data_IF_149194173221
#
_entry.id   IF_149194173221
#
_cell.length_a   1.000
_cell.length_b   1.000
_cell.length_c   1.000
_cell.angle_alpha   90.00
_cell.angle_beta   90.00
_cell.angle_gamma   90.00
#
_symmetry.space_group_name_H-M   'P 1'
#
loop_
_entity.id
_entity.type
_entity.pdbx_description
1 polymer ?
#
# COMPACT_ATOMS: atom_id res chain seq x y z
N UNK A 1 33.12 -44.52 -4.63
CA UNK A 1 32.95 -43.53 -4.34
C UNK A 1 32.34 -42.01 -5.83
N UNK A 2 31.99 -42.53 -7.09
CA UNK A 2 32.15 -41.55 -8.29
C UNK A 2 30.75 -40.83 -8.46
N UNK A 3 29.46 -41.56 -7.59
CA UNK A 3 27.91 -40.96 -7.94
C UNK A 3 27.60 -39.84 -6.74
N UNK A 4 28.58 -39.20 -5.94
CA UNK A 4 28.18 -38.39 -4.93
C UNK A 4 28.77 -37.29 -5.47
N UNK A 5 29.99 -37.36 -6.87
CA UNK A 5 30.14 -35.90 -6.93
C UNK A 5 29.52 -34.95 -7.83
N UNK A 6 28.19 -35.86 -8.42
CA UNK A 6 27.08 -35.45 -8.93
C UNK A 6 25.81 -34.47 -8.62
N UNK A 7 25.49 -34.72 -6.86
CA UNK A 7 23.84 -34.66 -6.13
C UNK A 7 24.50 -33.34 -5.80
N UNK A 8 26.26 -33.23 -5.44
CA UNK A 8 26.16 -31.78 -4.81
C UNK A 8 25.88 -30.78 -5.87
N UNK A 9 25.79 -30.72 -6.88
CA UNK A 9 25.66 -29.60 -7.94
C UNK A 9 24.26 -29.54 -8.15
N UNK A 10 23.69 -30.82 -7.90
CA UNK A 10 22.19 -30.87 -8.54
C UNK A 10 21.59 -30.27 -7.30
N UNK A 11 21.89 -30.55 -6.18
CA UNK A 11 21.09 -29.80 -4.68
C UNK A 11 21.12 -28.24 -4.72
N UNK A 12 22.52 -27.90 -5.25
CA UNK A 12 22.88 -26.30 -5.20
C UNK A 12 21.78 -26.06 -6.19
N UNK A 13 21.34 -26.40 -7.32
CA UNK A 13 20.76 -26.01 -8.24
C UNK A 13 19.28 -25.98 -7.72
N UNK A 14 19.13 -27.13 -7.11
CA UNK A 14 17.66 -26.85 -6.44
C UNK A 14 17.07 -25.65 -5.44
N UNK A 15 18.08 -25.64 -4.59
CA UNK A 15 18.27 -24.91 -3.95
C UNK A 15 18.04 -23.38 -4.16
N UNK A 16 19.19 -23.10 -5.53
CA UNK A 16 18.97 -21.91 -5.99
C UNK A 16 17.17 -21.81 -6.83
N UNK A 17 16.65 -22.15 -7.57
CA UNK A 17 15.59 -22.21 -8.44
C UNK A 17 14.47 -22.49 -6.70
N UNK A 18 14.59 -22.83 -5.48
CA UNK A 18 13.91 -22.30 -4.20
C UNK A 18 13.94 -21.27 -3.66
N UNK A 19 15.31 -20.62 -4.22
CA UNK A 19 15.44 -19.13 -3.91
C UNK A 19 14.50 -17.94 -4.19
N UNK A 20 13.74 -18.24 -5.15
CA UNK A 20 13.25 -17.54 -6.30
C UNK A 20 11.68 -17.69 -5.95
N UNK A 21 11.49 -17.71 -5.05
CA UNK A 21 9.62 -17.80 -4.17
C UNK A 21 9.03 -16.65 -4.76
N UNK A 22 8.75 -16.62 -5.75
CA UNK A 22 7.03 -14.90 -5.24
C UNK A 22 6.53 -14.87 -4.29
N UNK A 23 6.54 -13.47 -3.51
CA UNK A 23 5.59 -13.33 -2.43
C UNK A 23 4.28 -13.44 -2.97
N UNK A 24 3.64 -13.88 -2.37
CA UNK A 24 2.05 -14.54 -2.70
C UNK A 24 0.88 -13.25 -2.30
N UNK A 25 0.04 -12.96 -2.84
CA UNK A 25 -0.24 -11.73 -2.82
C UNK A 25 -2.17 -11.39 -2.99
N UNK A 26 -2.65 -10.46 -2.22
CA UNK A 26 -4.14 -10.52 -1.55
C UNK A 26 -4.68 -10.68 -3.17
N UNK A 27 -6.14 -10.70 -2.87
CA UNK A 27 -7.70 -10.06 -3.85
C UNK A 27 -9.00 -10.27 -2.59
N UNK A 28 -9.34 -8.94 -3.06
CA UNK A 28 -10.66 -8.65 -2.51
C UNK A 28 -11.51 -9.18 -2.73
N UNK A 29 -11.71 -10.78 -3.74
CA UNK A 29 -12.57 -11.59 -4.58
C UNK A 29 -12.16 -13.02 -4.63
N UNK A 30 -12.15 -13.33 -5.66
CA UNK A 30 -11.83 -14.93 -5.84
C UNK A 30 -11.51 -15.26 -7.50
N UNK A 31 -10.87 -15.90 -8.28
CA UNK A 31 -10.93 -16.19 -9.28
C UNK A 31 -11.75 -17.71 -9.54
N UNK A 32 -12.76 -17.44 -10.40
CA UNK A 32 -13.15 -18.71 -11.17
C UNK A 32 -12.57 -19.39 -12.43
N UNK A 33 -12.25 -20.45 -12.99
CA UNK A 33 -11.85 -21.17 -14.45
C UNK A 33 -12.89 -22.40 -14.43
N UNK A 34 -13.08 -22.62 -16.22
CA UNK A 34 -13.56 -23.40 -16.50
C UNK A 34 -12.81 -24.97 -16.56
N UNK A 35 -11.19 -24.97 -16.47
CA UNK A 35 -10.44 -26.15 -16.04
C UNK A 35 -10.13 -26.48 -14.96
N UNK A 36 -9.14 -27.23 -14.48
CA UNK A 36 -8.63 -27.60 -13.29
C UNK A 36 -7.13 -26.43 -13.08
N UNK A 37 -7.37 -25.39 -13.96
CA UNK A 37 -5.98 -24.86 -13.40
C UNK A 37 -5.78 -24.02 -11.85
N UNK A 38 -4.85 -24.12 -11.66
CA UNK A 38 -4.50 -22.79 -10.27
C UNK A 38 -3.91 -21.92 -10.82
N UNK A 39 -5.08 -21.12 -10.12
CA UNK A 39 -4.59 -19.24 -10.15
C UNK A 39 -4.28 -18.56 -9.61
N UNK A 40 -3.14 -17.87 -9.25
CA UNK A 40 -2.16 -17.09 -8.43
C UNK A 40 -2.43 -15.37 -8.16
N UNK A 41 -3.11 -14.99 -7.18
CA UNK A 41 -2.27 -14.06 -7.08
C UNK A 41 -1.29 -13.35 -6.81
N UNK A 42 -0.37 -12.13 -8.02
CA UNK A 42 0.56 -10.96 -7.11
C UNK A 42 -0.22 -9.93 -6.83
N UNK A 43 0.30 -8.80 -6.88
CA UNK A 43 -0.20 -7.81 -6.07
C UNK A 43 -1.47 -7.43 -5.96
N UNK A 44 -2.09 -7.49 -5.16
CA UNK A 44 -3.66 -7.01 -5.41
C UNK A 44 -3.13 -5.22 -4.55
N UNK A 45 -3.68 -4.43 -5.44
CA UNK A 45 -3.57 -2.88 -4.91
C UNK A 45 -4.83 -2.57 -5.31
N UNK A 46 -5.36 -1.92 -3.96
CA UNK A 46 -6.65 -1.00 -3.95
C UNK A 46 -7.23 0.23 -3.83
N UNK A 47 -7.47 0.82 -4.36
CA UNK A 47 -7.74 2.80 -3.92
C UNK A 47 -9.46 2.69 -3.48
N UNK A 48 -9.43 3.28 -3.07
CA UNK A 48 -11.09 3.73 -2.25
C UNK A 48 -11.23 4.97 -2.07
N UNK A 49 -11.38 5.75 -3.21
CA UNK A 49 -12.39 7.21 -2.78
C UNK A 49 -13.27 7.36 -1.82
N UNK A 50 -13.24 7.88 -0.81
CA UNK A 50 -14.71 7.37 -0.10
C UNK A 50 -15.07 9.09 0.19
N UNK A 51 -16.22 9.74 0.46
CA UNK A 51 -17.23 10.74 1.46
C UNK A 51 -18.44 10.18 1.50
N UNK A 52 -18.45 10.46 2.29
CA UNK A 52 -20.18 9.97 3.05
C UNK A 52 -20.19 8.61 2.63
N UNK A 53 -21.70 8.44 1.63
CA UNK A 53 -22.25 7.58 1.73
C UNK A 53 -21.74 6.95 0.14
N UNK A 54 -20.53 7.91 -0.58
CA UNK A 54 -20.57 7.45 -1.76
C UNK A 54 -18.72 6.84 -1.66
N UNK A 55 -18.76 5.51 -2.43
CA UNK A 55 -17.10 5.10 -3.01
C UNK A 55 -17.10 4.38 -4.34
N UNK A 56 -15.60 5.46 -4.79
CA UNK A 56 -14.98 4.56 -5.88
C UNK A 56 -13.87 3.53 -5.35
N UNK A 57 -14.02 2.81 -6.04
CA UNK A 57 -13.13 1.12 -5.82
C UNK A 57 -12.25 0.49 -6.65
N UNK A 58 -11.42 1.23 -7.19
CA UNK A 58 -10.51 1.22 -7.66
C UNK A 58 -9.89 -0.63 -7.49
N UNK A 59 -9.46 -1.63 -8.49
CA UNK A 59 -8.63 -3.27 -7.87
C UNK A 59 -7.73 -3.24 -9.35
N UNK A 60 -6.64 -3.15 -8.54
CA UNK A 60 -5.45 -3.60 -9.72
C UNK A 60 -5.22 -5.29 -9.03
N UNK A 61 -5.00 -6.08 -10.19
CA UNK A 61 -4.63 -7.16 -9.79
C UNK A 61 -3.49 -7.70 -10.81
N UNK A 62 -2.68 -8.31 -10.33
CA UNK A 62 -0.74 -9.06 -11.38
C UNK A 62 -1.65 -10.43 -11.64
N UNK A 63 -2.23 -10.53 -12.29
CA UNK A 63 -2.63 -12.08 -12.10
C UNK A 63 -1.65 -12.78 -13.23
N UNK A 64 -1.34 -13.56 -12.45
CA UNK A 64 -0.81 -14.95 -13.21
C UNK A 64 -1.33 -16.29 -12.55
N UNK A 65 -1.18 -17.07 -14.62
CA UNK A 65 -1.92 -17.97 -14.91
C UNK A 65 -2.86 -18.23 -16.76
N UNK A 66 -2.70 -19.27 -17.18
CA UNK A 66 -3.35 -19.90 -18.32
C UNK A 66 -4.76 -18.28 -18.44
N UNK A 67 -4.78 -17.72 -19.32
CA UNK A 67 -6.00 -16.25 -19.10
C UNK A 67 -7.26 -17.27 -19.93
N UNK A 68 -7.29 -18.45 -20.02
CA UNK A 68 -8.66 -18.69 -20.91
C UNK A 68 -9.64 -19.09 -19.70
N UNK A 69 -10.41 -18.98 -19.96
CA UNK A 69 -12.20 -18.86 -19.56
C UNK A 69 -11.73 -18.80 -18.33
N UNK A 70 -11.91 -17.38 -17.41
CA UNK A 70 -11.58 -17.21 -16.07
C UNK A 70 -12.58 -16.00 -15.80
N UNK A 71 -13.42 -15.84 -14.75
CA UNK A 71 -13.83 -14.46 -14.20
C UNK A 71 -13.86 -14.40 -12.61
N UNK A 72 -13.09 -13.09 -12.40
CA UNK A 72 -13.33 -12.53 -11.02
C UNK A 72 -14.05 -12.43 -10.39
N UNK A 73 -14.33 -12.48 -9.21
CA UNK A 73 -15.90 -12.63 -8.26
C UNK A 73 -15.81 -11.95 -7.12
N UNK A 74 -16.23 -10.84 -6.80
CA UNK A 74 -16.00 -9.46 -6.04
C UNK A 74 -17.18 -9.37 -5.28
N UNK A 75 -18.04 -9.27 -3.92
CA UNK A 75 -18.87 -8.90 -3.48
C UNK A 75 -19.05 -7.86 -3.12
N UNK A 76 -20.03 -6.94 -3.68
CA UNK A 76 -20.24 -5.61 -3.44
C UNK A 76 -21.62 -5.21 -2.69
N UNK A 77 -21.74 -4.16 -2.24
CA UNK A 77 -22.74 -3.85 -1.09
C UNK A 77 -24.18 -3.30 -1.53
N UNK A 78 -24.35 -2.66 -2.79
CA UNK A 78 -25.53 -2.55 -3.47
C UNK A 78 -25.35 -3.35 -5.10
N UNK A 79 -26.29 -2.94 -5.99
CA UNK A 79 -26.11 -3.14 -7.25
C UNK A 79 -25.12 -2.15 -8.20
N UNK A 80 -24.12 -2.88 -8.52
CA UNK A 80 -23.43 -1.90 -9.67
C UNK A 80 -24.41 -1.68 -11.10
N UNK A 81 -24.59 -0.93 -12.08
CA UNK A 81 -24.78 -0.65 -13.40
C UNK A 81 -23.61 -0.16 -14.43
N UNK A 82 -23.86 -0.41 -15.57
CA UNK A 82 -23.05 -0.39 -16.10
C UNK A 82 -22.53 1.19 -16.75
N UNK A 83 -22.87 2.39 -16.15
CA UNK A 83 -22.64 3.88 -15.78
C UNK A 83 -21.63 4.04 -14.87
N UNK A 84 -21.51 2.60 -14.04
CA UNK A 84 -20.81 2.67 -12.25
C UNK A 84 -19.15 1.81 -12.68
N UNK A 85 -19.04 1.65 -13.91
CA UNK A 85 -17.82 0.66 -14.32
C UNK A 85 -16.81 1.40 -15.21
N UNK A 86 -15.77 1.80 -14.98
CA UNK A 86 -14.72 2.39 -15.55
C UNK A 86 -13.66 1.07 -15.38
N UNK A 87 -12.85 0.95 -16.92
CA UNK A 87 -11.62 0.30 -17.03
C UNK A 87 -10.53 1.42 -16.27
N UNK A 88 -10.09 1.67 -15.64
CA UNK A 88 -8.75 2.65 -14.86
C UNK A 88 -7.34 2.48 -15.70
N UNK A 89 -6.91 3.46 -15.66
CA UNK A 89 -5.24 3.39 -16.17
C UNK A 89 -4.45 2.81 -14.71
N UNK A 90 -3.25 2.35 -15.29
CA UNK A 90 -2.65 1.28 -14.06
C UNK A 90 -1.40 2.46 -13.29
N UNK A 91 -1.27 3.48 -14.24
CA UNK A 91 -0.61 4.56 -13.74
C UNK A 91 -0.79 5.20 -12.65
N UNK A 92 -1.99 5.15 -12.58
CA UNK A 92 -2.60 6.13 -11.64
C UNK A 92 -2.28 5.37 -10.25
N UNK A 93 -2.11 4.00 -9.92
CA UNK A 93 -2.18 3.20 -9.09
C UNK A 93 -0.30 3.05 -8.50
N UNK A 94 0.30 2.78 -9.86
CA UNK A 94 2.09 3.77 -9.53
C UNK A 94 2.33 4.83 -9.17
N UNK A 95 1.68 5.87 -9.49
CA UNK A 95 1.68 6.86 -9.07
C UNK A 95 1.42 7.33 -7.33
N UNK A 96 0.04 6.62 -6.82
CA UNK A 96 -0.10 6.47 -5.74
C UNK A 96 0.68 5.85 -4.84
N UNK A 97 1.33 4.70 -5.31
CA UNK A 97 2.36 3.93 -4.77
C UNK A 97 3.05 4.60 -4.40
N UNK A 98 3.98 5.14 -5.20
CA UNK A 98 5.37 6.01 -5.51
C UNK A 98 5.26 6.96 -4.73
N UNK A 99 3.92 7.70 -4.22
CA UNK A 99 3.79 9.05 -3.86
C UNK A 99 3.66 8.57 -2.53
N UNK A 100 3.21 7.31 -2.16
CA UNK A 100 3.12 6.78 -0.37
C UNK A 100 4.17 5.93 -0.04
N UNK A 101 5.01 5.33 -0.65
CA UNK A 101 6.06 4.84 -0.49
C UNK A 101 7.02 4.48 1.18
N UNK A 102 7.25 3.23 1.52
CA UNK A 102 8.27 3.58 2.75
C UNK A 102 9.02 4.28 2.04
N UNK A 103 10.07 5.00 2.76
CA UNK A 103 11.49 5.33 2.07
C UNK A 103 12.70 5.28 3.19
N UNK A 104 13.86 5.81 2.71
CA UNK A 104 15.06 5.88 2.71
C UNK A 104 14.86 7.89 2.79
N UNK A 105 15.75 7.88 3.94
CA UNK A 105 15.81 9.50 3.82
C UNK A 105 17.57 10.10 4.02
N UNK A 106 18.20 10.70 3.80
CA UNK A 106 19.50 10.79 3.52
C UNK A 106 19.56 12.16 4.05
N UNK A 107 20.25 12.63 5.21
CA UNK A 107 21.12 13.74 5.90
C UNK A 107 22.73 13.54 6.04
N UNK A 108 23.56 14.94 6.10
CA UNK A 108 24.48 14.53 5.70
C UNK A 108 25.03 15.60 7.15
N UNK A 109 25.93 14.86 7.95
CA UNK A 109 26.20 15.65 8.91
C UNK A 109 27.11 16.95 8.38
N UNK A 110 26.89 18.53 8.92
CA UNK A 110 27.34 19.54 9.30
C UNK A 110 28.58 19.32 9.42
N UNK A 111 29.50 20.50 8.93
CA UNK A 111 31.08 20.71 9.00
C UNK A 111 30.96 21.00 10.79
N UNK A 112 31.17 19.86 11.44
CA UNK A 112 31.51 20.31 12.93
C UNK A 112 33.04 21.57 13.26
N UNK A 113 33.61 21.62 12.33
CA UNK A 113 34.04 23.21 12.15
C UNK A 113 34.06 24.40 11.78
N UNK A 114 32.59 24.49 11.15
CA UNK A 114 32.17 25.73 10.37
C UNK A 114 31.83 27.09 11.98
N UNK A 115 31.96 27.96 11.55
CA UNK A 115 31.41 29.28 12.03
C UNK A 115 30.18 29.06 12.23
N UNK A 116 29.35 29.64 13.03
CA UNK A 116 28.05 29.71 13.68
C UNK A 116 27.48 30.92 13.46
N UNK A 117 26.82 31.36 12.46
CA UNK A 117 26.11 32.26 11.67
C UNK A 117 24.74 32.91 12.57
N UNK A 118 24.15 33.54 13.74
CA UNK A 118 22.94 33.73 14.14
C UNK A 118 22.10 34.62 12.83
N UNK A 119 20.85 34.43 12.54
CA UNK A 119 20.46 34.71 11.86
C UNK A 119 18.91 34.66 12.53
N UNK A 120 18.21 35.92 12.82
CA UNK A 120 17.15 35.92 13.82
C UNK A 120 15.27 35.98 13.09
N UNK A 121 14.80 34.90 13.40
CA UNK A 121 13.86 35.19 12.70
C UNK A 121 12.55 36.16 13.30
N UNK A 122 11.63 36.50 12.30
CA UNK A 122 10.75 37.79 12.41
C UNK A 122 8.93 37.43 12.68
N UNK A 123 8.30 37.28 13.66
CA UNK A 123 7.15 36.57 13.20
C UNK A 123 5.83 37.10 12.54
N UNK A 124 4.74 36.30 11.91
CA UNK A 124 3.87 36.83 11.04
C UNK A 124 2.49 36.41 12.29
N UNK A 125 1.27 36.88 11.94
CA UNK A 125 0.14 37.18 12.72
C UNK A 125 -0.73 36.71 12.40
N UNK A 126 -1.72 35.55 13.06
CA UNK A 126 -2.68 35.03 12.65
C UNK A 126 -4.10 35.14 12.85
N UNK A 127 -5.39 35.52 11.92
CA UNK A 127 -6.61 36.02 11.78
C UNK A 127 -7.53 34.92 11.93
N UNK A 128 -8.20 35.45 12.69
CA UNK A 128 -9.70 34.49 13.24
C UNK A 128 -11.16 34.41 12.20
N UNK A 129 -11.88 33.38 12.58
CA UNK A 129 -13.23 32.45 11.47
C UNK A 129 -14.56 33.34 12.70
N UNK A 130 -15.33 33.19 11.92
CA UNK A 130 -16.65 33.88 12.00
C UNK A 130 -17.92 32.58 11.48
N UNK A 131 -19.16 32.69 11.77
CA UNK A 131 -20.56 31.55 11.53
C UNK A 131 -21.11 31.82 10.75
N UNK A 132 -21.91 30.75 10.58
CA UNK A 132 -24.06 30.79 10.17
C UNK A 132 -23.78 30.10 8.63
N UNK A 133 -25.25 29.45 8.43
CA UNK A 133 -26.24 28.96 9.54
C UNK A 133 -27.51 28.16 8.66
N UNK A 134 -27.59 27.12 8.11
CA UNK A 134 -29.08 26.44 7.81
C UNK A 134 -30.20 27.61 6.59
N UNK A 135 -30.81 26.58 6.53
CA UNK A 135 -31.70 24.75 6.84
C UNK A 135 -32.64 24.76 5.44
N UNK A 136 -33.24 23.33 5.07
CA UNK A 136 -34.28 22.85 4.28
C UNK A 136 -34.47 22.77 3.12
N UNK A 137 -35.03 21.79 2.23
CA UNK A 137 -35.74 20.51 2.55
C UNK A 137 -36.25 20.02 1.40
N UNK A 138 -36.47 18.35 1.77
CA UNK A 138 -37.43 17.34 0.57
C UNK A 138 -37.46 16.63 -0.55
N UNK A 139 -37.09 15.67 -0.75
CA UNK A 139 -38.24 14.35 -1.07
C UNK A 139 -38.40 14.43 -2.41
N UNK A 140 -38.84 13.06 -3.17
CA UNK A 140 -39.02 11.80 -2.74
C UNK A 140 -38.91 11.04 -3.92
N UNK A 141 -38.08 9.72 -3.57
CA UNK A 141 -38.92 8.07 -4.31
C UNK A 141 -39.34 8.25 -6.08
N UNK A 142 -39.44 7.07 -6.16
CA UNK A 142 -38.92 5.19 -5.96
C UNK A 142 -39.01 4.97 -7.20
N UNK A 143 -38.64 3.10 -6.79
CA UNK A 143 -38.68 1.98 -8.09
C UNK A 143 -37.32 1.23 -9.03
N UNK A 144 -37.19 0.41 -9.22
CA UNK A 144 -37.33 -1.00 -8.94
C UNK A 144 -37.88 -2.38 -9.82
N UNK A 145 -37.54 -3.24 -10.05
CA UNK A 145 -36.25 -3.34 -9.52
C UNK A 145 -36.43 -5.54 -10.07
N UNK A 146 -35.46 -6.08 -10.90
CA UNK A 146 -34.62 -7.50 -12.04
C UNK A 146 -33.23 -7.34 -11.96
N UNK A 147 -33.19 -8.32 -12.88
CA UNK A 147 -31.78 -8.65 -13.49
C UNK A 147 -30.91 -7.94 -13.26
N UNK A 148 -30.09 -7.16 -12.36
CA UNK A 148 -29.43 -5.96 -12.32
C UNK A 148 -29.08 -5.04 -13.45
N UNK A 149 -27.81 -6.07 -14.06
CA UNK A 149 -27.41 -6.03 -15.70
C UNK A 149 -26.15 -6.52 -16.07
N UNK A 150 -25.89 -6.91 -17.22
CA UNK A 150 -24.91 -7.51 -18.35
C UNK A 150 -24.45 -6.76 -19.50
N UNK A 151 -23.35 -6.12 -19.39
CA UNK A 151 -22.60 -5.44 -20.08
C UNK A 151 -21.15 -5.39 -20.14
N UNK A 152 -20.32 -5.06 -21.37
CA UNK A 152 -19.01 -5.20 -21.06
C UNK A 152 -18.26 -3.67 -21.22
N UNK A 153 -17.28 -3.65 -20.41
CA UNK A 153 -16.28 -2.51 -20.22
C UNK A 153 -14.95 -3.06 -20.21
N UNK A 154 -14.21 -2.28 -21.82
CA UNK A 154 -12.89 -2.84 -22.09
C UNK A 154 -12.55 -3.81 -22.37
N UNK A 155 -11.57 -4.93 -21.34
CA UNK A 155 -11.67 -6.30 -21.95
C UNK A 155 -12.30 -7.14 -20.87
N UNK A 156 -13.54 -6.43 -20.47
CA UNK A 156 -14.06 -7.12 -19.16
C UNK A 156 -15.93 -7.88 -19.87
N UNK A 157 -15.90 -8.51 -19.92
CA UNK A 157 -17.64 -9.10 -19.82
C UNK A 157 -18.34 -8.79 -18.49
N UNK A 158 -19.08 -8.07 -17.94
CA UNK A 158 -19.30 -8.23 -16.70
C UNK A 158 -20.93 -8.42 -16.30
N UNK A 159 -21.07 -9.16 -15.48
CA UNK A 159 -22.22 -9.93 -15.06
C UNK A 159 -22.76 -9.61 -13.46
N UNK A 160 -24.09 -8.75 -12.85
CA UNK A 160 -23.93 -8.70 -11.67
C UNK A 160 -25.31 -9.48 -10.97
N UNK A 161 -24.98 -10.33 -10.22
CA UNK A 161 -25.80 -11.26 -9.63
C UNK A 161 -26.59 -10.74 -8.34
N UNK A 162 -27.71 -11.18 -8.00
CA UNK A 162 -28.48 -10.81 -6.74
C UNK A 162 -28.56 -12.44 -6.43
N UNK A 163 -27.56 -12.91 -5.74
CA UNK A 163 -27.97 -14.10 -4.91
C UNK A 163 -29.44 -14.12 -3.69
N UNK A 164 -30.39 -15.38 -4.19
CA UNK A 164 -30.90 -15.04 -3.24
C UNK A 164 -30.47 -16.33 -1.72
N UNK A 165 -29.80 -17.00 -2.37
CA UNK A 165 -29.00 -17.92 -1.86
C UNK A 165 -27.67 -18.69 -2.13
N UNK A 166 -26.92 -19.49 -1.85
CA UNK A 166 -25.32 -19.84 -1.83
C UNK A 166 -25.39 -20.63 -3.17
N UNK A 167 -26.54 -21.09 -2.83
CA UNK A 167 -26.68 -22.33 -4.50
C UNK A 167 -26.61 -21.71 -5.65
N UNK A 168 -27.47 -20.41 -5.65
CA UNK A 168 -27.62 -19.40 -6.75
C UNK A 168 -26.63 -18.84 -7.37
N UNK A 169 -25.54 -18.72 -6.99
CA UNK A 169 -24.35 -18.21 -7.11
C UNK A 169 -23.59 -19.09 -7.86
N UNK A 170 -23.49 -20.36 -7.16
CA UNK A 170 -22.79 -21.69 -7.44
C UNK A 170 -22.98 -22.17 -8.76
N UNK A 171 -25.04 -22.48 -8.87
CA UNK A 171 -25.53 -22.93 -9.74
C UNK A 171 -25.29 -22.02 -11.20
N UNK A 172 -25.15 -20.58 -10.94
CA UNK A 172 -24.75 -19.68 -11.99
C UNK A 172 -23.34 -20.20 -12.83
N UNK A 173 -22.70 -20.27 -11.78
CA UNK A 173 -21.20 -20.35 -12.02
C UNK A 173 -20.79 -21.69 -12.95
N UNK A 174 -21.43 -22.92 -12.44
CA UNK A 174 -21.40 -24.68 -12.24
C UNK A 174 -22.35 -23.95 -14.05
N UNK A 175 -23.56 -23.49 -14.38
CA UNK A 175 -23.84 -23.82 -15.29
C UNK A 175 -23.19 -22.87 -16.50
N UNK A 176 -22.76 -21.77 -16.45
CA UNK A 176 -22.00 -21.34 -16.75
C UNK A 176 -20.29 -21.83 -17.61
N UNK A 177 -20.53 -23.08 -16.63
CA UNK A 177 -19.31 -23.91 -17.06
C UNK A 177 -17.81 -23.69 -16.16
N UNK A 178 -17.78 -22.60 -15.27
CA UNK A 178 -16.73 -22.04 -13.90
C UNK A 178 -17.11 -23.12 -13.08
N UNK A 179 -15.92 -23.44 -12.76
CA UNK A 179 -15.33 -24.75 -11.23
C UNK A 179 -15.49 -23.67 -9.94
N UNK A 180 -16.34 -24.09 -8.95
CA UNK A 180 -16.20 -23.21 -7.82
C UNK A 180 -14.77 -24.25 -7.34
N UNK A 181 -14.22 -23.20 -6.42
CA UNK A 181 -13.10 -24.04 -5.22
C UNK A 181 -13.96 -24.68 -3.83
N UNK A 182 -13.50 -25.57 -3.93
CA UNK A 182 -14.32 -26.70 -2.77
C UNK A 182 -13.96 -25.76 -0.96
N UNK A 183 -15.16 -25.36 -0.51
CA UNK A 183 -15.18 -24.81 0.74
C UNK A 183 -15.76 -23.70 0.21
N UNK A 184 -15.63 -22.93 -0.56
CA UNK A 184 -16.44 -21.27 -1.40
C UNK A 184 -17.57 -21.47 -0.87
N UNK A 185 -18.22 -21.96 -0.88
CA UNK A 185 -20.18 -21.84 -0.50
C UNK A 185 -19.78 -21.41 1.51
N UNK A 186 -19.06 -21.81 2.19
CA UNK A 186 -18.89 -21.15 3.57
C UNK A 186 -18.97 -20.38 3.85
N UNK A 187 -18.00 -19.51 2.99
CA UNK A 187 -17.14 -18.10 3.17
C UNK A 187 -18.12 -17.42 2.17
N UNK A 188 -18.57 -17.64 1.61
CA UNK A 188 -19.73 -16.66 0.67
C UNK A 188 -21.16 -16.68 1.07
N UNK A 189 -21.26 -17.72 2.31
CA UNK A 189 -22.62 -17.26 3.57
C UNK A 189 -23.02 -15.73 4.30
N UNK A 190 -21.75 -15.62 4.58
CA UNK A 190 -22.12 -14.04 5.33
C UNK A 190 -21.98 -12.96 4.46
N UNK A 191 -21.66 -12.72 3.42
CA UNK A 191 -21.97 -12.04 2.38
C UNK A 191 -23.88 -12.00 1.84
N UNK A 192 -24.23 -12.95 1.83
CA UNK A 192 -25.63 -13.14 1.00
C UNK A 192 -26.45 -12.80 2.46
N UNK A 193 -26.14 -13.14 4.03
CA UNK A 193 -26.79 -12.73 4.89
C UNK A 193 -26.79 -11.41 5.38
N UNK A 194 -25.87 -10.80 5.03
CA UNK A 194 -25.79 -9.62 4.59
C UNK A 194 -26.21 -9.18 3.45
N UNK A 195 -26.95 -9.52 2.60
CA UNK A 195 -27.78 -8.83 0.98
C UNK A 195 -26.99 -8.38 0.44
N UNK A 196 -25.39 -8.98 0.45
CA UNK A 196 -24.79 -7.87 -1.02
C UNK A 196 -25.06 -9.13 -2.37
N UNK A 197 -24.44 -8.25 -3.14
CA UNK A 197 -24.64 -8.61 -4.43
C UNK A 197 -23.07 -9.40 -5.10
N UNK A 198 -22.82 -9.96 -6.40
CA UNK A 198 -21.71 -10.58 -6.29
C UNK A 198 -21.72 -9.94 -7.86
N UNK A 199 -20.34 -9.23 -8.39
CA UNK A 199 -19.95 -8.48 -8.78
C UNK A 199 -19.23 -9.56 -10.09
N UNK A 200 -19.54 -10.12 -11.24
CA UNK A 200 -18.68 -11.21 -11.63
C UNK A 200 -18.26 -10.23 -13.26
N UNK A 201 -16.82 -10.39 -13.26
CA UNK A 201 -16.24 -9.87 -14.68
C UNK A 201 -15.25 -11.12 -15.16
N UNK A 202 -16.13 -11.47 -15.88
CA UNK A 202 -15.13 -12.45 -16.87
C UNK A 202 -14.19 -11.86 -18.00
N UNK A 203 -13.08 -11.70 -18.16
CA UNK A 203 -12.12 -11.48 -19.40
C UNK A 203 -12.38 -12.15 -20.88
N UNK A 204 -12.45 -11.07 -21.96
CA UNK A 204 -12.17 -11.18 -23.05
C UNK A 204 -11.07 -11.23 -23.35
N UNK A 205 -10.44 -12.24 -23.66
CA UNK A 205 -9.39 -12.33 -24.49
C UNK A 205 -9.15 -11.79 -25.85
N UNK A 206 -9.57 -11.51 -26.84
CA UNK A 206 -9.89 -11.05 -27.89
C UNK A 206 -9.73 -9.38 -27.96
N UNK A 207 -10.04 -9.08 -26.79
CA UNK A 207 -10.44 -7.51 -26.59
C UNK A 207 -9.20 -7.02 -25.81
N UNK A 208 -8.57 -8.63 -25.05
CA UNK A 208 -7.40 -8.30 -24.06
C UNK A 208 -6.14 -7.87 -25.18
N UNK A 209 -5.67 -9.16 -26.16
CA UNK A 209 -4.95 -8.94 -26.95
C UNK A 209 -4.69 -8.03 -27.62
N UNK A 210 -6.12 -7.18 -28.62
CA UNK A 210 -6.48 -5.78 -28.95
C UNK A 210 -5.89 -4.97 -28.48
N UNK A 211 -5.57 -5.40 -26.83
CA UNK A 211 -5.42 -3.80 -25.98
C UNK A 211 -3.67 -3.47 -26.23
N UNK A 212 -3.27 -4.53 -26.44
CA UNK A 212 -1.77 -4.27 -26.13
C UNK A 212 -1.00 -4.26 -24.71
N UNK A 213 -1.84 -4.36 -23.57
CA UNK A 213 -1.20 -4.30 -22.43
C UNK A 213 -0.77 -5.77 -22.08
N UNK A 214 0.18 -5.50 -21.15
CA UNK A 214 1.19 -7.12 -20.96
C UNK A 214 0.23 -7.76 -19.55
N UNK A 215 -0.49 -6.86 -18.96
CA UNK A 215 -1.19 -6.72 -17.64
C UNK A 215 -2.98 -6.57 -17.70
N UNK A 216 -3.58 -7.37 -17.14
CA UNK A 216 -5.12 -6.85 -16.99
C UNK A 216 -4.96 -4.83 -16.74
N UNK A 217 -5.99 -4.15 -16.87
CA UNK A 217 -5.85 -3.34 -16.72
C UNK A 217 -7.21 -3.09 -15.02
N UNK A 218 -6.80 -2.06 -14.36
CA UNK A 218 -7.59 -2.13 -13.13
C UNK A 218 -8.89 -1.93 -13.40
N UNK A 219 -9.76 -2.52 -12.63
CA UNK A 219 -11.37 -2.38 -12.89
C UNK A 219 -11.86 -1.50 -11.62
N UNK A 220 -12.50 -0.26 -11.77
CA UNK A 220 -13.36 0.55 -11.29
C UNK A 220 -14.45 0.43 -11.35
N UNK A 221 -14.95 -0.08 -10.15
CA UNK A 221 -16.56 0.11 -9.94
C UNK A 221 -17.12 1.69 -8.54
N UNK A 222 -18.10 2.11 -8.61
CA UNK A 222 -18.67 3.16 -7.90
C UNK A 222 -19.96 3.08 -7.39
N UNK A 223 -20.10 2.94 -5.99
CA UNK A 223 -21.74 2.85 -5.57
C UNK A 223 -21.85 3.50 -4.42
N UNK A 224 -22.60 3.88 -3.76
CA UNK A 224 -23.27 4.17 -2.78
C UNK A 224 -24.13 3.30 -2.13
N UNK A 225 -23.26 2.97 -0.60
CA UNK A 225 -23.63 2.29 0.37
C UNK A 225 -23.09 2.95 2.03
N UNK A 226 -24.11 2.72 2.88
CA UNK A 226 -23.12 2.75 4.14
C UNK A 226 -22.22 1.80 4.58
N UNK A 227 -22.00 1.05 3.79
CA UNK A 227 -21.25 0.11 4.25
C UNK A 227 -19.89 0.22 3.94
N UNK A 228 -18.83 0.75 4.83
CA UNK A 228 -17.18 0.87 4.34
C UNK A 228 -16.59 -0.40 4.56
N UNK A 229 -16.26 -1.04 3.69
CA UNK A 229 -15.88 -2.36 3.83
C UNK A 229 -14.94 -2.16 2.54
N UNK A 230 -13.76 -3.58 2.50
CA UNK A 230 -13.45 -4.29 1.49
C UNK A 230 -13.55 -6.14 1.56
N UNK A 231 -13.72 -6.63 0.98
CA UNK A 231 -14.01 -7.84 0.92
C UNK A 231 -13.19 -9.03 1.03
N UNK A 232 -12.12 -9.00 1.91
CA UNK A 232 -10.99 -10.07 1.25
C UNK A 232 -11.10 -11.44 2.02
N UNK A 233 -11.71 -11.81 2.60
CA UNK A 233 -11.99 -13.53 2.70
C UNK A 233 -12.19 -14.39 1.69
N UNK A 234 -12.83 -13.38 0.49
CA UNK A 234 -12.74 -14.80 -0.74
C UNK A 234 -11.36 -14.85 -1.31
N UNK A 235 -10.55 -13.97 -1.31
CA UNK A 235 -9.01 -14.21 -1.77
C UNK A 235 -8.32 -15.45 -1.34
N UNK A 236 -8.54 -15.27 -0.03
CA UNK A 236 -7.91 -16.66 0.68
C UNK A 236 -8.59 -18.33 0.00
N UNK A 237 -9.76 -18.01 -0.89
CA UNK A 237 -10.23 -18.88 -1.07
C UNK A 237 -8.75 -19.84 -2.01
N UNK A 238 -8.74 -18.92 -3.12
CA UNK A 238 -7.09 -19.87 -4.08
C UNK A 238 -5.95 -19.56 -2.98
N UNK A 239 -5.37 -19.05 -2.03
CA UNK A 239 -4.27 -18.82 -1.36
C UNK A 239 -3.95 -20.06 -0.73
N UNK A 240 -2.93 -20.57 -0.81
CA UNK A 240 -2.26 -21.04 -0.25
C UNK A 240 -0.95 -21.39 0.94
N UNK A 241 -1.11 -19.58 0.74
CA UNK A 241 0.21 -19.16 1.86
C UNK A 241 -0.74 -17.97 2.29
N UNK A 242 0.03 -17.11 3.18
CA UNK A 242 -0.13 -15.39 3.23
C UNK A 242 0.00 -14.56 2.06
N UNK A 243 -0.98 -13.58 2.31
CA UNK A 243 -1.41 -12.79 0.91
C UNK A 243 -0.92 -11.20 1.27
N UNK A 244 -0.64 -10.77 0.78
CA UNK A 244 -0.28 -9.18 0.72
C UNK A 244 -0.99 -7.99 0.27
N UNK A 245 -2.00 -7.55 0.55
CA UNK A 245 -2.73 -6.32 0.20
C UNK A 245 -2.10 -4.70 0.70
N UNK A 246 -2.17 -4.02 -0.13
CA UNK A 246 -1.91 -2.42 -0.51
C UNK A 246 -3.63 -1.83 -0.62
N UNK A 247 -3.50 -1.09 0.02
CA UNK A 247 -5.05 -0.09 0.22
C UNK A 247 -5.03 1.53 0.73
N UNK A 248 -4.79 1.94 -0.65
CA UNK A 248 -4.92 3.50 -0.71
C UNK A 248 -6.58 3.73 -0.22
N UNK A 249 -6.67 4.54 0.91
CA UNK A 249 -7.54 5.40 1.37
C UNK A 249 -8.06 6.99 0.86
N UNK A 250 -8.36 6.97 -0.23
CA UNK A 250 -8.39 8.94 0.09
C UNK A 250 -9.83 9.12 0.47
N UNK A 251 -10.16 10.44 1.31
CA UNK A 251 -10.93 11.02 1.88
C UNK A 251 -10.88 12.21 2.13
N UNK A 252 -11.53 13.05 2.22
CA UNK A 252 -11.60 14.76 2.42
C UNK A 252 -11.64 14.73 3.69
N UNK A 253 -11.97 14.22 4.59
CA UNK A 253 -11.70 14.38 6.32
C UNK A 253 -10.66 14.30 7.05
N UNK A 254 -9.70 13.07 6.76
CA UNK A 254 -8.72 13.12 7.25
C UNK A 254 -8.15 11.16 7.09
N UNK A 255 -7.37 10.74 8.06
CA UNK A 255 -7.35 9.31 8.01
C UNK A 255 -8.32 8.72 7.67
N UNK A 256 -8.01 7.19 7.39
CA UNK A 256 -9.12 6.23 7.38
C UNK A 256 -8.50 4.86 7.95
N UNK A 257 -9.12 4.27 9.03
CA UNK A 257 -8.85 3.57 9.58
C UNK A 257 -9.62 1.81 9.49
N UNK A 258 -8.88 0.58 9.81
CA UNK A 258 -9.96 -0.76 10.09
C UNK A 258 -10.18 -0.68 11.50
N UNK A 259 -11.51 -0.73 11.53
CA UNK A 259 -12.36 -0.86 12.85
C UNK A 259 -12.23 -2.26 13.50
N UNK A 260 -12.22 -3.25 12.48
CA UNK A 260 -12.60 -4.78 13.37
C UNK A 260 -10.91 -5.29 13.75
N UNK A 261 -9.85 -4.92 13.24
CA UNK A 261 -8.52 -5.04 13.44
C UNK A 261 -7.30 -3.69 13.76
N UNK A 262 -6.50 -4.28 14.75
CA UNK A 262 -5.75 -3.17 15.08
C UNK A 262 -5.08 -2.67 13.66
N UNK A 263 -5.19 -1.11 13.93
CA UNK A 263 -4.34 -0.73 12.85
C UNK A 263 -2.92 -0.24 13.73
N UNK A 264 -1.61 -0.19 12.96
CA UNK A 264 -0.52 -0.66 13.43
C UNK A 264 0.49 0.68 12.70
N UNK A 265 1.35 1.48 13.09
CA UNK A 265 2.25 2.58 12.31
C UNK A 265 3.67 1.67 12.07
N UNK A 266 3.81 1.12 11.12
CA UNK A 266 5.82 0.84 10.54
C UNK A 266 6.52 1.73 11.70
N UNK A 267 7.51 0.60 11.99
CA UNK A 267 8.42 1.50 12.57
C UNK A 267 9.29 2.62 11.72
N UNK A 268 9.54 3.39 12.31
CA UNK A 268 9.64 5.33 11.37
C UNK A 268 10.71 5.50 12.17
N UNK A 269 11.40 6.88 11.47
CA UNK A 269 12.15 7.95 12.22
C UNK A 269 13.22 7.26 13.21
N UNK A 270 13.99 6.24 12.31
CA UNK A 270 14.99 5.10 12.76
C UNK A 270 16.32 5.51 12.12
N UNK A 271 17.40 5.82 12.28
CA UNK A 271 19.06 5.79 12.16
C UNK A 271 19.07 4.55 11.52
N UNK A 272 19.95 4.19 10.53
CA UNK A 272 20.15 3.05 9.97
C UNK A 272 21.57 3.23 9.43
N UNK A 273 22.23 2.68 9.05
CA UNK A 273 23.20 2.15 8.77
C UNK A 273 23.60 2.47 6.89
N UNK A 274 24.20 3.31 6.50
CA UNK A 274 24.47 3.90 5.11
C UNK A 274 24.27 2.72 3.78
N UNK A 275 24.83 1.09 4.22
CA UNK A 275 25.15 0.46 3.35
C UNK A 275 22.96 -0.38 2.91
N UNK A 276 22.51 -0.07 3.86
CA UNK A 276 20.59 -0.45 3.83
C UNK A 276 19.90 0.56 2.48
N UNK A 277 20.88 1.18 1.71
CA UNK A 277 20.88 2.54 0.72
C UNK A 277 20.69 0.86 -0.54
N UNK A 278 21.70 0.17 -0.78
CA UNK A 278 21.31 -0.57 -1.93
C UNK A 278 20.50 -1.91 -1.71
N UNK A 279 20.33 -1.48 -0.16
CA UNK A 279 19.44 -3.56 0.42
C UNK A 279 18.45 -3.15 0.50
N UNK A 280 17.68 -2.13 0.11
CA UNK A 280 16.11 -1.32 0.84
C UNK A 280 14.98 -2.01 0.66
N UNK A 281 14.98 -3.17 -0.16
CA UNK A 281 13.72 -4.30 -0.59
C UNK A 281 14.30 -5.62 0.50
N UNK A 282 15.05 -5.58 1.01
CA UNK A 282 14.95 -6.89 1.78
C UNK A 282 15.09 -6.32 2.81
N UNK A 283 15.58 -5.16 3.41
CA UNK A 283 15.74 -4.40 4.97
C UNK A 283 14.21 -4.59 4.86
N UNK A 284 13.70 -4.02 4.11
CA UNK A 284 12.14 -3.82 4.30
C UNK A 284 11.17 -4.98 4.50
N UNK A 285 11.40 -6.13 3.77
CA UNK A 285 10.53 -6.85 3.77
C UNK A 285 10.72 -7.79 5.17
N UNK A 286 12.13 -7.84 5.29
CA UNK A 286 12.67 -8.38 6.72
C UNK A 286 12.61 -7.62 8.00
N UNK A 287 12.59 -5.99 7.89
CA UNK A 287 11.61 -5.03 9.16
C UNK A 287 10.16 -5.54 9.13
N UNK A 288 9.41 -5.52 7.83
CA UNK A 288 7.84 -5.85 8.03
C UNK A 288 7.73 -7.01 8.23
N UNK A 289 8.47 -8.11 7.95
CA UNK A 289 7.99 -9.92 8.64
C UNK A 289 8.58 -9.32 10.03
N UNK A 290 9.73 -9.22 10.33
CA UNK A 290 9.75 -8.74 12.18
C UNK A 290 8.70 -8.04 13.05
N UNK A 291 7.74 -6.94 12.36
CA UNK A 291 7.01 -6.38 13.52
C UNK A 291 5.53 -7.55 12.88
N UNK A 292 5.15 -7.83 11.76
CA UNK A 292 4.40 -8.88 11.35
C UNK A 292 4.29 -9.89 12.36
N UNK A 293 5.49 -10.23 12.66
CA UNK A 293 5.49 -11.50 14.14
C UNK A 293 5.31 -10.95 15.13
N UNK A 294 5.79 -9.94 15.41
CA UNK A 294 5.42 -9.43 17.03
C UNK A 294 4.41 -9.00 16.87
N UNK A 295 3.03 -8.77 15.90
CA UNK A 295 2.29 -8.08 16.36
C UNK A 295 1.17 -9.16 16.17
N UNK A 296 1.18 -10.16 16.02
CA UNK A 296 0.96 -11.47 16.43
C UNK A 296 0.67 -11.89 15.01
N UNK A 297 0.27 -11.51 14.11
CA UNK A 297 0.37 -12.04 12.76
C UNK A 297 -1.60 -11.53 12.42
N UNK A 298 -2.04 -10.19 13.03
CA UNK A 298 -3.23 -9.77 13.53
C UNK A 298 -3.74 -8.23 13.22
N UNK A 299 -2.71 -7.47 12.35
CA UNK A 299 -2.89 -5.84 12.44
C UNK A 299 -3.03 -5.83 11.20
N UNK A 300 -3.31 -4.41 10.82
CA UNK A 300 -3.15 -3.78 9.38
C UNK A 300 -1.82 -2.83 9.42
N UNK A 301 -0.98 -2.83 8.87
CA UNK A 301 0.05 -1.70 9.08
C UNK A 301 0.17 -0.59 8.57
N UNK A 302 -0.05 0.44 8.97
CA UNK A 302 -0.18 1.87 8.60
C UNK A 302 1.27 2.54 8.09
N UNK A 303 1.28 2.68 6.95
CA UNK A 303 2.90 2.73 6.00
C UNK A 303 2.97 4.98 5.68
N UNK A 304 1.64 4.75 5.30
CA UNK A 304 1.43 6.44 4.93
C UNK A 304 0.12 7.21 5.78
N UNK A 305 0.36 8.57 5.90
CA UNK A 305 -1.31 9.06 6.00
C UNK A 305 -0.61 10.34 5.82
N UNK A 306 -1.32 11.42 4.79
CA UNK A 306 -0.76 12.78 4.77
C UNK A 306 -1.75 13.37 4.10
N UNK A 307 -2.08 14.81 4.05
CA UNK A 307 -2.64 15.53 3.05
C UNK A 307 -2.01 15.61 1.59
N UNK A 308 -2.52 15.56 0.39
CA UNK A 308 -1.98 15.01 -1.26
C UNK A 308 -1.51 16.54 -1.02
N UNK A 309 -2.17 18.03 -0.42
CA UNK A 309 -1.58 18.76 -1.46
C UNK A 309 0.17 19.23 -1.06
N UNK A 310 0.64 18.50 0.18
CA UNK A 310 2.27 18.75 0.25
C UNK A 310 2.56 17.49 0.35
N UNK A 311 3.72 17.30 0.61
CA UNK A 311 5.15 16.55 1.50
C UNK A 311 5.98 17.17 1.96
N UNK A 312 6.67 16.46 2.93
CA UNK A 312 7.85 16.72 3.37
C UNK A 312 9.15 15.58 3.88
N UNK A 313 9.90 15.14 3.24
CA UNK A 313 10.73 15.49 1.82
C UNK A 313 9.35 14.79 1.22
N UNK A 314 9.38 14.88 -0.38
CA UNK A 314 8.72 14.22 -1.12
C UNK A 314 9.25 12.85 -1.73
N UNK A 315 9.15 11.89 -1.83
CA UNK A 315 8.69 10.60 -2.27
C UNK A 315 8.67 10.70 -4.05
N UNK A 316 7.47 10.94 -4.30
CA UNK A 316 7.28 11.43 -5.63
C UNK A 316 6.60 12.60 -5.88
N UNK A 317 6.51 13.90 -6.79
CA UNK A 317 5.54 14.59 -7.01
C UNK A 317 3.97 14.28 -6.78
N UNK A 318 3.28 15.26 -5.88
CA UNK A 318 2.18 14.52 -5.51
C UNK A 318 0.79 14.67 -7.19
N UNK A 319 0.17 13.74 -6.73
CA UNK A 319 -0.72 13.67 -8.02
C UNK A 319 -1.49 15.31 -8.12
N UNK A 320 -1.84 15.79 -9.55
CA UNK A 320 -2.05 16.93 -9.34
C UNK A 320 -4.14 16.04 -9.70
N UNK A 321 -4.77 17.36 -9.33
CA UNK A 321 -6.20 17.27 -9.92
C UNK A 321 -7.17 16.12 -10.88
N UNK A 322 -6.71 16.13 -11.90
CA UNK A 322 -7.18 14.95 -13.00
C UNK A 322 -6.48 13.45 -12.40
N UNK A 323 -5.04 13.72 -12.12
CA UNK A 323 -4.61 11.95 -11.69
C UNK A 323 -5.82 11.66 -10.22
N UNK A 324 -5.75 12.59 -9.67
CA UNK A 324 -6.46 12.07 -8.77
C UNK A 324 -8.13 11.81 -8.67
N UNK A 325 -9.06 12.69 -10.02
CA UNK A 325 -10.19 11.93 -10.49
C UNK A 325 -9.99 10.64 -10.90
N UNK A 326 -8.75 10.47 -11.87
CA UNK A 326 -8.42 8.78 -11.97
C UNK A 326 -8.56 7.95 -11.19
N UNK A 327 -8.36 8.32 -9.96
CA UNK A 327 -7.91 7.51 -8.63
C UNK A 327 -9.45 7.32 -8.08
N UNK A 328 -10.59 8.42 -8.49
CA UNK A 328 -11.43 8.18 -8.08
C UNK A 328 -11.92 9.47 -7.45
N UNK A 329 -11.41 10.40 -6.60
CA UNK A 329 -11.95 11.34 -6.73
C UNK A 329 -12.67 12.21 -7.11
N UNK A 330 -14.13 12.08 -6.42
CA UNK A 330 -15.28 13.21 -7.64
C UNK A 330 -15.53 13.80 -6.83
N UNK A 331 -14.89 14.69 -5.78
CA UNK A 331 -15.59 15.87 -4.88
C UNK A 331 -14.83 16.95 -5.35
N UNK A 332 -13.42 17.02 -6.23
CA UNK A 332 -12.91 17.94 -6.52
C UNK A 332 -13.28 19.20 -7.46
N UNK A 333 -14.27 18.82 -7.93
CA UNK A 333 -14.77 20.03 -8.85
C UNK A 333 -15.90 20.63 -8.06
N UNK A 334 -16.48 20.04 -6.86
CA UNK A 334 -17.18 21.28 -6.13
C UNK A 334 -16.07 22.53 -5.55
N UNK A 335 -15.13 22.76 -6.04
CA UNK A 335 -13.77 24.16 -5.59
C UNK A 335 -14.34 25.24 -6.81
N UNK A 336 -14.70 24.80 -8.00
CA UNK A 336 -14.46 25.52 -9.56
C UNK A 336 -15.91 26.65 -9.43
N UNK A 337 -16.27 27.42 -8.33
CA UNK A 337 -16.65 28.62 -8.27
C UNK A 337 -16.13 29.35 -9.60
N UNK A 338 -17.13 29.60 -10.26
CA UNK A 338 -16.52 30.67 -11.36
C UNK A 338 -17.18 32.37 -10.94
N UNK A 339 -16.34 32.24 -10.03
CA UNK A 339 -16.18 33.74 -9.41
C UNK A 339 -14.65 34.25 -8.80
N UNK A 340 -14.04 35.26 -9.69
CA UNK A 340 -12.81 35.67 -9.12
C UNK A 340 -11.95 36.12 -10.35
N UNK A 341 -11.91 37.77 -10.61
CA UNK A 341 -11.08 37.83 -11.77
C UNK A 341 -9.71 37.46 -11.79
N UNK A 342 -8.93 37.14 -12.63
CA UNK A 342 -7.98 36.82 -12.61
C UNK A 342 -6.64 37.57 -12.56
N UNK A 343 -6.17 37.71 -11.28
CA UNK A 343 -4.86 38.31 -10.89
C UNK A 343 -3.57 38.01 -11.45
N UNK A 344 -2.49 38.69 -12.25
CA UNK A 344 -1.33 37.91 -12.61
C UNK A 344 -0.16 37.50 -11.98
N UNK A 345 0.51 37.16 -11.83
CA UNK A 345 1.88 36.46 -11.29
C UNK A 345 1.80 36.25 -9.69
N UNK A 346 1.30 35.41 -9.25
CA UNK A 346 2.13 34.64 -7.87
C UNK A 346 1.51 32.88 -8.07
N UNK A 347 3.00 32.19 -8.25
CA UNK A 347 3.31 30.71 -8.42
C UNK A 347 1.79 30.28 -7.31
N UNK A 348 0.58 29.70 -7.72
CA UNK A 348 -0.38 28.73 -6.89
C UNK A 348 0.41 27.68 -6.31
N UNK A 349 0.17 27.65 -5.01
CA UNK A 349 -0.22 25.92 -4.74
C UNK A 349 -0.40 25.05 -5.07
N UNK A 350 -0.73 24.15 -5.13
CA UNK A 350 -1.28 23.07 -6.24
C UNK A 350 -2.48 22.97 -4.98
N UNK A 351 -3.62 23.20 -5.98
CA UNK A 351 -4.99 23.44 -5.60
C UNK A 351 -5.75 21.85 -6.06
N UNK A 352 -4.82 20.43 -5.06
CA UNK A 352 -5.49 19.88 -4.63
C UNK A 352 -6.61 20.04 -3.65
N UNK A 353 -8.00 19.61 -3.57
CA UNK A 353 -8.81 20.01 -3.00
C UNK A 353 -9.00 18.92 -1.59
N UNK A 354 -9.23 19.53 -0.51
CA UNK A 354 -8.82 18.44 0.31
C UNK A 354 -8.95 16.80 0.05
N UNK A 355 -7.66 16.39 0.22
CA UNK A 355 -7.68 14.51 0.12
C UNK A 355 -6.68 14.42 0.40
N UNK A 356 -6.95 13.19 1.33
CA UNK A 356 -5.75 12.84 2.32
C UNK A 356 -6.29 11.80 2.12
N UNK A 357 -4.77 11.49 2.17
CA UNK A 357 -4.55 9.63 1.46
C UNK A 357 -3.77 8.82 3.48
N UNK A 358 -5.04 7.55 3.08
CA UNK A 358 -4.32 6.98 4.10
C UNK A 358 -3.59 5.31 3.53
N UNK A 359 -2.15 4.58 3.43
CA UNK A 359 -1.80 3.95 2.79
C UNK A 359 -1.36 2.61 3.96
N UNK A 360 -2.49 1.95 3.80
CA UNK A 360 -2.18 0.59 4.82
C UNK A 360 -2.35 -0.96 3.80
N UNK A 361 -0.99 -1.55 4.76
CA UNK A 361 -0.79 -3.05 4.48
C UNK A 361 -0.73 -4.05 4.91
N UNK A 362 -2.11 -4.60 4.78
CA UNK A 362 -2.64 -6.09 5.17
C UNK A 362 -1.71 -7.25 4.79
N UNK A 363 -1.18 -8.16 5.59
CA UNK A 363 -0.63 -9.42 5.55
C UNK A 363 -1.94 -10.18 5.94
N UNK A 364 -2.62 -10.86 5.43
CA UNK A 364 -3.72 -11.79 5.97
C UNK A 364 -3.67 -13.19 6.07
N UNK A 365 -3.86 -13.67 6.31
CA UNK A 365 -4.55 -15.25 6.37
C UNK A 365 -5.78 -15.49 6.98
N UNK A 366 -6.74 -16.87 6.01
CA UNK A 366 -7.73 -17.29 6.99
C UNK A 366 -8.09 -17.62 7.80
N UNK A 367 -7.08 -17.93 9.31
CA UNK A 367 -7.30 -18.29 10.34
C UNK A 367 -7.22 -16.83 11.33
N UNK A 368 -6.50 -15.54 10.95
CA UNK A 368 -5.74 -14.41 11.18
C UNK A 368 -7.10 -13.45 10.64
N UNK A 369 -7.27 -13.38 9.66
CA UNK A 369 -8.47 -12.41 9.51
C UNK A 369 -9.76 -13.36 9.11
N UNK A 370 -10.76 -13.55 10.48
CA UNK A 370 -11.68 -14.60 9.70
C UNK A 370 -13.00 -13.90 9.04
N UNK A 371 -12.74 -12.57 9.41
CA UNK A 371 -13.63 -11.15 8.97
C UNK A 371 -13.51 -10.07 7.56
N UNK A 372 -14.06 -9.36 7.13
CA UNK A 372 -13.08 -8.64 5.85
C UNK A 372 -13.21 -7.49 6.81
N UNK A 373 -12.14 -6.61 5.63
CA UNK A 373 -11.82 -4.90 6.30
C UNK A 373 -13.06 -4.64 6.58
N UNK A 374 -13.16 -3.96 7.93
CA UNK A 374 -14.50 -2.52 7.90
C UNK A 374 -13.89 -1.72 8.24
N UNK A 375 -13.75 -0.02 7.98
CA UNK A 375 -13.32 0.86 7.42
C UNK A 375 -14.04 2.16 8.40
N UNK A 376 -13.31 2.66 9.10
CA UNK A 376 -13.69 4.13 9.17
C UNK A 376 -12.95 5.39 8.79
N UNK A 377 -13.61 6.39 8.20
CA UNK A 377 -12.91 7.97 8.09
C UNK A 377 -13.41 8.70 9.20
N UNK A 378 -12.27 9.18 9.71
CA UNK A 378 -11.65 9.75 10.91
C UNK A 378 -11.29 11.66 10.20
N UNK A 379 -11.95 12.43 11.53
CA UNK A 379 -10.95 13.94 11.51
C UNK A 379 -9.87 13.97 12.11
N UNK A 380 -8.89 12.71 11.69
CA UNK A 380 -7.37 12.95 12.13
C UNK A 380 -6.37 13.06 11.18
N UNK A 381 -5.95 13.94 10.87
CA UNK A 381 -4.94 14.74 9.72
C UNK A 381 -3.50 14.92 10.10
N UNK A 382 -3.16 13.89 11.25
CA UNK A 382 -2.15 14.10 11.46
C UNK A 382 -1.28 13.12 10.21
N UNK A 383 0.14 13.92 10.16
CA UNK A 383 0.58 13.00 9.41
C UNK A 383 2.00 11.63 9.63
N UNK A 384 1.93 11.20 9.03
CA UNK A 384 2.54 9.62 9.34
C UNK A 384 3.32 9.27 8.01
N UNK A 385 4.51 9.24 7.75
CA UNK A 385 5.30 8.13 6.92
C UNK A 385 6.33 7.04 7.46
N UNK A 386 6.20 5.98 6.99
CA UNK A 386 7.54 5.46 6.79
C UNK A 386 8.80 5.40 6.68
N UNK A 387 9.20 6.12 7.58
CA UNK A 387 11.20 6.77 6.82
C UNK A 387 12.29 6.48 7.65
N UNK A 388 13.13 5.41 7.15
CA UNK A 388 14.21 5.45 7.43
C UNK A 388 15.41 6.30 7.02
N UNK A 389 16.36 6.61 8.36
CA UNK A 389 17.10 7.70 7.91
C UNK A 389 18.96 6.76 7.84
N UNK A 390 19.52 7.55 6.51
CA UNK A 390 20.86 7.87 6.67
C UNK A 390 21.79 8.47 6.90
N UNK A 391 22.23 8.79 7.93
CA UNK A 391 22.88 9.35 8.43
C UNK A 391 24.79 9.49 8.14
N UNK A 392 25.12 10.29 7.18
CA UNK A 392 26.07 10.13 6.65
C UNK A 392 26.95 11.54 6.99
N UNK A 393 28.19 10.84 7.55
CA UNK A 393 29.19 11.33 8.14
C UNK A 393 29.69 12.70 7.67
N UNK A 394 30.04 13.63 7.89
CA UNK A 394 31.41 14.24 7.11
C UNK A 394 32.36 14.06 7.36
N UNK A 395 32.95 14.16 5.86
CA UNK A 395 34.29 13.43 5.33
C UNK A 395 35.10 14.61 5.44
N UNK A 396 34.91 15.85 5.30
CA UNK A 396 36.24 16.34 5.62
C UNK A 396 37.06 16.66 6.16
N UNK A 397 37.58 18.07 6.86
CA UNK A 397 38.81 18.28 7.56
C UNK A 397 38.00 18.47 9.10
N UNK A 398 38.40 17.70 9.46
CA UNK A 398 38.33 17.36 11.28
C UNK A 398 39.38 17.84 11.94
N UNK A 399 40.40 18.64 11.94
CA UNK A 399 41.37 18.81 12.63
C UNK A 399 40.93 20.20 14.12
N UNK A 400 40.03 20.60 13.95
CA UNK A 400 39.99 21.45 14.95
C UNK A 400 39.24 20.51 16.57
N UNK A 401 39.11 21.44 17.54
CA UNK A 401 38.11 20.67 18.49
C UNK A 401 36.81 19.99 18.80
N UNK A 402 36.09 20.29 17.85
CA UNK A 402 35.03 20.12 17.89
C UNK A 402 34.61 18.59 17.18
N UNK A 403 35.60 19.13 15.71
CA UNK A 403 35.76 17.59 14.86
C UNK A 403 36.40 16.69 15.40
N UNK A 404 37.36 16.15 16.38
CA UNK A 404 37.78 15.42 16.88
C UNK A 404 37.05 14.66 17.98
N UNK A 405 36.21 15.46 18.85
CA UNK A 405 35.11 14.90 19.58
C UNK A 405 34.17 13.88 18.67
N UNK A 406 33.71 14.72 17.69
CA UNK A 406 32.85 14.25 16.60
C UNK A 406 33.29 13.10 16.06
N UNK A 407 34.49 12.92 16.14
CA UNK A 407 35.10 11.45 15.04
C UNK A 407 35.13 10.48 16.35
N UNK A 408 35.17 10.79 17.30
CA UNK A 408 34.74 9.92 18.64
C UNK A 408 33.30 9.12 18.76
N UNK A 409 32.49 10.35 19.04
CA UNK A 409 30.99 10.01 18.51
C UNK A 409 30.82 9.16 18.05
N UNK A 410 31.45 9.29 16.65
CA UNK A 410 31.00 8.28 15.19
C UNK A 410 30.81 6.71 15.65
N UNK A 411 31.84 6.12 16.36
CA UNK A 411 31.65 4.57 17.21
C UNK A 411 30.66 4.32 17.49
N UNK A 412 30.10 4.88 18.72
CA UNK A 412 29.20 4.78 19.33
C UNK A 412 27.56 5.28 18.54
N UNK A 413 27.45 5.98 17.64
CA UNK A 413 26.44 6.15 16.48
C UNK A 413 26.22 4.75 15.65
N UNK A 414 27.63 4.45 15.17
CA UNK A 414 27.37 3.24 14.52
C UNK A 414 26.97 1.95 14.95
N UNK A 415 27.32 1.48 16.17
CA UNK A 415 26.96 0.89 16.78
C UNK A 415 25.80 0.76 17.35
N UNK A 416 25.11 1.92 17.49
CA UNK A 416 23.35 2.22 17.68
C UNK A 416 22.97 1.71 16.24
N UNK A 417 23.32 1.93 15.37
CA UNK A 417 22.81 2.04 13.92
C UNK A 417 22.63 0.67 13.73
N UNK A 418 23.67 -0.21 13.91
CA UNK A 418 23.83 -1.42 13.70
C UNK A 418 23.11 -2.25 14.67
N UNK A 419 22.74 -1.91 15.64
CA UNK A 419 21.68 -2.37 16.79
C UNK A 419 20.36 -2.36 16.35
N UNK A 420 20.22 -0.90 15.98
CA UNK A 420 18.67 -0.55 15.70
C UNK A 420 18.37 -1.77 14.33
N UNK A 421 19.23 -1.34 13.02
CA UNK A 421 19.04 -2.50 11.82
C UNK A 421 18.82 -4.14 12.25
N UNK A 422 19.80 -4.37 13.27
CA UNK A 422 19.35 -5.92 13.96
C UNK A 422 17.71 -6.02 15.21
N UNK A 423 17.68 -5.66 15.48
CA UNK A 423 16.15 -5.61 15.99
C UNK A 423 14.94 -4.80 15.41
N UNK A 424 14.79 -4.25 14.09
CA UNK A 424 13.85 -4.02 13.01
C UNK A 424 13.94 -5.86 12.07
N UNK A 425 15.36 -6.16 11.81
CA UNK A 425 15.26 -6.99 10.87
C UNK A 425 15.50 -8.54 11.09
N UNK A 426 15.82 -8.79 12.49
CA UNK A 426 16.24 -9.72 13.43
C UNK A 426 17.85 -10.27 12.46
N UNK A 427 17.95 -9.60 11.88
CA UNK A 427 19.28 -10.19 11.15
C UNK A 427 20.84 -9.96 12.26
N UNK A 428 21.59 -10.70 11.95
CA UNK A 428 22.55 -10.87 13.18
C UNK A 428 23.48 -9.69 12.70
N UNK A 429 23.51 -9.35 14.09
CA UNK A 429 24.53 -8.42 14.53
C UNK A 429 26.19 -7.82 13.81
N UNK A 430 26.85 -9.16 13.55
CA UNK A 430 27.98 -9.56 13.33
C UNK A 430 28.23 -9.12 12.03
N UNK A 431 27.13 -10.15 11.58
CA UNK A 431 26.84 -9.77 9.74
C UNK A 431 26.65 -8.50 9.61
N UNK A 432 26.22 -7.58 10.19
CA UNK A 432 25.99 -6.09 10.09
C UNK A 432 26.86 -5.25 10.22
N UNK A 433 27.46 -5.60 11.17
CA UNK A 433 29.05 -4.95 11.71
C UNK A 433 30.17 -4.92 10.76
N UNK A 434 30.16 -6.34 10.60
CA UNK A 434 30.67 -6.95 9.53
C UNK A 434 31.11 -5.84 7.61
N UNK A 435 29.67 -5.76 7.10
CA UNK A 435 29.09 -4.64 5.98
C UNK A 435 29.52 -3.14 6.41
N UNK A 436 29.23 -2.93 7.85
CA UNK A 436 29.81 -1.81 7.88
C UNK A 436 31.30 -1.39 7.84
N UNK A 437 31.97 -2.44 8.21
CA UNK A 437 33.47 -2.26 8.38
C UNK A 437 33.84 -2.17 6.78
N UNK A 438 33.11 -2.34 6.03
CA UNK A 438 33.62 -2.45 4.77
C UNK A 438 33.22 -1.08 4.14
N UNK A 439 32.19 -0.63 4.35
CA UNK A 439 32.08 0.56 3.95
C UNK A 439 31.78 1.91 4.76
N UNK A 440 32.30 1.77 5.91
CA UNK A 440 33.07 3.16 6.60
C UNK A 440 34.79 3.09 5.80
N UNK A 441 34.77 3.84 4.71
CA UNK A 441 35.97 3.79 3.90
C UNK A 441 36.90 4.97 4.88
N UNK A 442 37.95 4.41 5.16
CA UNK A 442 39.51 4.86 5.98
C UNK A 442 38.71 6.08 6.88
N UNK A 443 37.87 5.81 7.51
CA UNK A 443 38.01 6.31 9.58
C UNK A 443 38.86 5.28 10.09
N UNK A 444 40.33 5.68 10.08
CA UNK A 444 41.06 4.46 10.84
C UNK A 444 40.96 4.88 11.91
N UNK A 445 40.04 4.43 13.06
CA UNK A 445 40.49 4.29 14.21
C UNK A 445 41.89 2.83 14.26
N UNK A 446 42.80 3.19 15.52
CA UNK A 446 43.94 2.60 15.35
C UNK A 446 43.32 1.36 15.81
N UNK A 447 44.19 0.35 15.87
CA UNK A 447 43.49 -0.92 16.54
C UNK A 447 43.69 -1.00 18.02
N UNK A 448 45.04 0.07 18.86
CA UNK A 448 44.50 0.63 19.84
C UNK A 448 43.56 0.90 20.72
N UNK A 449 42.90 1.86 19.58
CA UNK A 449 41.69 2.66 19.93
C UNK A 449 40.48 1.87 20.23
N UNK A 450 40.22 0.89 19.39
CA UNK A 450 39.38 -0.04 19.72
C UNK A 450 39.81 -0.92 20.85
N UNK A 451 40.68 -1.45 21.14
CA UNK A 451 40.75 -2.40 22.38
C UNK A 451 41.10 -1.54 23.60
N UNK A 452 40.54 -0.20 23.96
CA UNK A 452 40.85 0.50 25.21
C UNK A 452 39.11 0.96 25.17
N UNK A 453 38.46 0.99 24.13
CA UNK A 453 36.95 1.19 24.38
C UNK A 453 36.20 -0.34 24.65
N UNK A 454 37.06 -1.06 24.15
CA UNK A 454 36.41 -2.52 25.05
C UNK A 454 37.06 -2.95 26.08
N UNK A 455 38.04 -2.28 26.98
CA UNK A 455 38.19 -2.01 28.20
C UNK A 455 37.92 -1.36 29.19
N UNK A 456 36.80 -0.19 28.63
CA UNK A 456 36.03 0.61 29.40
C UNK A 456 37.24 2.19 29.57
N UNK A 457 38.29 2.10 29.23
CA UNK A 457 39.34 2.94 29.15
C UNK A 457 39.37 4.33 28.41
#
# INVERSE_FOLDING_TARGET
MRKFKLFIPLLIALIAILSFAPTALAFCGFYVAKADTKLYNKASQVVIARQDNKTVLTMANDFQGEVKDFAMVVPVPTVIKEEQVRVAEPRIIERLDAFSAPRLVEYFDEDPCAPVYKMSAVPAPMSAASRGAAESSRQDNSLGVTVEAQFNVGEYDIVILSAKESGGLETWLNRNGYKMPRGSNQLLKPYIRSSMKFFVAKINLDKFAESGYQSLRPLQISYESPKFMLPIRLGMINATTEQDLIVYILSPQGQAEVTNYRTVKVPSNLNIPVFVKSEFGDFYKSMFQTSYTKEDKKVAFLEYAWNMSNCDPCSADPLNSEELKQAGVFWLDNNIDNNGIASPQFRRPFPTGNVFITRLHVRYTRNKFPEDLIFQTTSNQESFQGRYVLQHPFTGNLQCSAGREYKRSLSGRFEQEAQTLAKLTNWKIQDIRQKMKFNVGTTTSSWWENLLTWLGL
#
